data_IF_081909916742
#
_entry.id   IF_081909916742
#
_cell.length_a   1.000
_cell.length_b   1.000
_cell.length_c   1.000
_cell.angle_alpha   90.00
_cell.angle_beta   90.00
_cell.angle_gamma   90.00
#
_symmetry.space_group_name_H-M   'P 1'
#
loop_
_entity.id
_entity.type
_entity.pdbx_description
1 polymer ?
#
# COMPACT_ATOMS: atom_id res chain seq x y z
N UNK A 1 -20.79 -54.48 42.79
CA UNK A 1 -19.34 -53.52 42.83
C UNK A 1 -20.41 -52.58 41.87
N UNK A 2 -20.29 -51.27 42.32
CA UNK A 2 -20.71 -50.24 41.45
C UNK A 2 -19.37 -49.22 40.97
N UNK A 3 -19.47 -49.53 39.89
CA UNK A 3 -18.01 -48.37 39.12
C UNK A 3 -18.26 -47.04 38.99
N UNK A 4 -18.10 -46.13 39.43
CA UNK A 4 -18.23 -44.58 39.86
C UNK A 4 -17.42 -44.25 38.39
N UNK A 5 -18.58 -43.50 37.70
CA UNK A 5 -17.46 -42.44 36.60
C UNK A 5 -16.84 -41.57 36.87
N UNK A 6 -15.45 -41.46 36.36
CA UNK A 6 -14.29 -40.38 37.21
C UNK A 6 -15.67 -38.88 35.93
N UNK A 7 -14.94 -37.73 36.76
CA UNK A 7 -15.96 -36.52 36.58
C UNK A 7 -15.01 -36.01 35.44
N UNK A 8 -16.24 -35.90 34.36
CA UNK A 8 -15.39 -35.42 32.81
C UNK A 8 -14.73 -33.95 33.10
N UNK A 9 -13.82 -34.07 32.91
CA UNK A 9 -12.64 -32.28 32.76
C UNK A 9 -13.30 -31.49 31.60
N UNK A 10 -13.96 -30.89 32.27
CA UNK A 10 -14.55 -29.46 31.27
C UNK A 10 -13.40 -28.97 31.20
N UNK A 11 -12.88 -28.90 29.87
CA UNK A 11 -11.06 -28.24 29.19
C UNK A 11 -11.82 -26.68 29.18
N UNK A 12 -11.85 -25.66 29.99
CA UNK A 12 -12.10 -24.23 29.91
C UNK A 12 -11.49 -23.91 29.16
N UNK A 13 -11.95 -23.50 27.83
CA UNK A 13 -11.48 -22.92 26.41
C UNK A 13 -10.33 -21.46 27.12
N UNK A 14 -9.53 -21.49 27.44
CA UNK A 14 -8.32 -20.53 27.58
C UNK A 14 -8.42 -19.76 26.39
N UNK A 15 -8.68 -18.17 26.37
CA UNK A 15 -8.37 -17.46 24.99
C UNK A 15 -7.05 -17.69 24.92
N UNK A 16 -6.55 -18.21 23.50
CA UNK A 16 -5.15 -17.85 23.04
C UNK A 16 -4.78 -16.47 22.51
N UNK A 17 -4.01 -16.18 23.54
CA UNK A 17 -3.54 -15.12 23.38
C UNK A 17 -2.44 -15.26 21.95
N UNK A 18 -2.32 -13.96 21.47
CA UNK A 18 -1.28 -13.34 20.37
C UNK A 18 -0.55 -12.29 20.60
N UNK A 19 1.15 -12.27 20.13
CA UNK A 19 1.12 -11.03 20.03
C UNK A 19 1.13 -10.44 18.83
N UNK A 20 0.78 -8.78 19.31
CA UNK A 20 0.40 -7.78 18.62
C UNK A 20 1.17 -6.52 18.82
N UNK A 21 0.84 -4.94 17.58
CA UNK A 21 1.63 -3.93 18.28
C UNK A 21 0.17 -2.88 18.46
N UNK A 22 -0.14 -2.70 18.84
CA UNK A 22 -1.35 -2.01 19.31
C UNK A 22 -1.15 -0.62 19.78
N UNK A 23 -1.81 0.44 20.09
CA UNK A 23 -2.13 1.51 20.43
C UNK A 23 -3.86 1.88 20.54
N UNK A 24 -3.57 2.93 22.23
CA UNK A 24 -5.14 2.74 22.94
C UNK A 24 -5.99 3.76 22.30
N UNK A 25 -4.55 5.54 22.19
CA UNK A 25 -5.22 6.54 21.56
C UNK A 25 -4.66 6.95 20.44
N UNK A 26 -4.93 7.89 19.76
CA UNK A 26 -4.12 8.54 18.59
C UNK A 26 -3.10 9.32 19.28
N UNK A 27 -2.12 9.37 18.52
CA UNK A 27 -0.78 10.15 18.93
C UNK A 27 0.36 9.90 17.89
N UNK A 28 1.68 10.06 18.60
CA UNK A 28 2.92 9.84 18.12
C UNK A 28 3.70 8.27 18.49
N UNK A 29 4.64 7.80 17.59
CA UNK A 29 5.10 6.49 17.70
C UNK A 29 5.56 6.05 19.50
N UNK A 30 5.20 6.90 20.13
CA UNK A 30 5.60 6.41 21.71
C UNK A 30 4.08 6.02 22.12
N UNK A 31 2.84 5.52 21.85
CA UNK A 31 1.54 5.17 21.65
C UNK A 31 1.24 3.80 21.22
N UNK A 32 2.83 3.01 20.52
CA UNK A 32 2.94 2.22 20.38
C UNK A 32 3.10 1.13 21.03
N UNK A 33 2.35 -0.38 21.57
CA UNK A 33 2.77 -1.18 22.52
C UNK A 33 2.67 -2.45 21.85
N UNK A 34 3.50 -2.97 22.18
CA UNK A 34 4.20 -4.21 21.91
C UNK A 34 3.47 -5.86 23.30
N UNK A 35 2.69 -6.27 22.50
CA UNK A 35 1.89 -7.01 24.07
C UNK A 35 0.97 -8.18 23.22
N UNK A 36 0.39 -8.50 24.63
CA UNK A 36 -0.09 -9.90 24.11
C UNK A 36 -1.97 -9.23 24.25
N UNK A 37 -2.72 -10.02 23.02
CA UNK A 37 -4.09 -9.64 22.97
C UNK A 37 -4.93 -10.90 22.87
N UNK A 38 -6.40 -10.96 22.36
CA UNK A 38 -6.96 -12.18 22.40
C UNK A 38 -6.80 -12.62 21.11
N UNK A 39 -6.46 -13.96 20.57
CA UNK A 39 -6.71 -14.30 18.82
C UNK A 39 -8.17 -13.90 18.90
N UNK A 40 -8.33 -13.61 17.69
CA UNK A 40 -9.78 -12.96 17.16
C UNK A 40 -9.88 -14.39 16.47
N UNK A 41 -11.60 -14.20 16.15
CA UNK A 41 -11.91 -15.59 16.04
C UNK A 41 -12.70 -15.38 15.01
N UNK A 42 -12.58 -15.73 13.80
CA UNK A 42 -13.42 -15.86 12.44
C UNK A 42 -15.13 -16.14 12.60
N UNK A 43 -16.44 -15.26 11.96
CA UNK A 43 -17.18 -15.19 12.11
C UNK A 43 -17.45 -15.96 10.32
N UNK A 44 -18.94 -15.87 10.54
CA UNK A 44 -19.41 -16.27 8.60
C UNK A 44 -18.98 -15.52 7.85
N UNK A 45 -18.14 -16.10 6.51
CA UNK A 45 -17.46 -15.55 5.43
C UNK A 45 -15.95 -15.02 5.80
N UNK A 46 -15.72 -15.17 6.70
CA UNK A 46 -14.21 -14.75 7.52
C UNK A 46 -13.56 -15.83 7.60
N UNK A 47 -12.19 -15.81 7.66
CA UNK A 47 -11.11 -16.53 8.20
C UNK A 47 -9.96 -16.21 8.50
N UNK A 48 -9.07 -17.18 9.75
CA UNK A 48 -8.33 -16.56 10.42
C UNK A 48 -6.94 -16.75 9.62
N UNK A 49 -5.87 -15.65 9.41
CA UNK A 49 -4.73 -15.51 8.88
C UNK A 49 -3.63 -15.85 9.71
N UNK A 50 -3.03 -16.48 9.72
CA UNK A 50 -1.35 -16.57 10.38
C UNK A 50 -1.08 -15.75 9.61
N UNK A 51 0.07 -14.80 10.06
CA UNK A 51 0.33 -13.64 9.24
C UNK A 51 2.20 -14.10 9.31
N UNK A 52 2.79 -14.05 8.45
CA UNK A 52 4.38 -14.41 7.98
C UNK A 52 4.96 -13.13 7.77
N UNK A 53 4.07 -12.02 7.51
CA UNK A 53 4.61 -10.91 7.08
C UNK A 53 3.78 -9.56 6.76
N UNK A 54 3.93 -9.07 7.40
CA UNK A 54 2.81 -7.65 6.99
C UNK A 54 4.14 -6.04 6.85
N UNK A 55 3.84 -5.26 5.52
CA UNK A 55 4.75 -4.32 4.62
C UNK A 55 3.98 -3.29 5.00
N UNK A 56 4.67 -1.91 5.73
CA UNK A 56 4.42 -0.67 6.21
C UNK A 56 3.99 -0.34 5.33
N UNK A 57 3.04 1.22 5.47
CA UNK A 57 2.48 1.97 4.50
C UNK A 57 2.50 3.42 5.26
N UNK A 58 2.79 4.28 4.80
CA UNK A 58 2.08 5.69 4.86
C UNK A 58 1.03 6.17 5.77
N UNK A 59 0.29 5.05 5.12
CA UNK A 59 -1.13 4.99 6.08
C UNK A 59 -1.14 4.89 7.36
N UNK A 60 -0.17 4.07 7.87
CA UNK A 60 -0.06 3.47 9.38
C UNK A 60 0.57 4.75 10.00
N UNK A 61 1.02 5.64 9.67
CA UNK A 61 1.74 6.73 10.60
C UNK A 61 0.31 7.93 10.71
N UNK A 62 -0.35 7.80 9.32
CA UNK A 62 -2.00 8.43 9.76
C UNK A 62 -2.90 8.38 10.59
N UNK A 63 -2.64 6.59 10.08
CA UNK A 63 -3.56 5.72 11.02
C UNK A 63 -3.37 6.07 12.70
N UNK A 64 -1.75 6.27 13.50
CA UNK A 64 -1.79 6.60 14.38
C UNK A 64 -1.62 7.91 15.03
N UNK A 65 -1.77 8.69 13.93
CA UNK A 65 -1.92 10.19 14.22
C UNK A 65 -3.15 10.64 14.28
N UNK A 66 -4.25 9.83 13.70
CA UNK A 66 -5.55 10.20 13.63
C UNK A 66 -5.75 10.78 12.84
N UNK A 67 -6.99 10.08 11.77
CA UNK A 67 -7.47 11.42 10.84
C UNK A 67 -9.06 11.87 10.64
N UNK A 68 -9.14 12.66 10.91
CA UNK A 68 -10.65 13.51 10.52
C UNK A 68 -11.72 12.55 10.42
N UNK A 69 -12.81 12.35 10.68
CA UNK A 69 -13.71 11.87 10.10
C UNK A 69 -13.07 10.21 10.48
N UNK A 70 -12.48 10.02 10.50
CA UNK A 70 -11.99 8.23 10.84
C UNK A 70 -12.65 7.87 12.40
N UNK A 71 -13.52 6.86 12.77
CA UNK A 71 -13.51 6.21 13.78
C UNK A 71 -12.74 4.64 13.17
N UNK A 72 -11.85 4.27 14.68
CA UNK A 72 -11.33 3.33 15.28
C UNK A 72 -12.05 2.60 16.13
N UNK A 73 -12.07 1.36 16.33
CA UNK A 73 -12.15 0.55 17.68
C UNK A 73 -10.61 0.72 18.50
N UNK A 74 -10.82 1.14 19.78
CA UNK A 74 -9.52 1.04 20.55
C UNK A 74 -9.56 -0.83 21.65
N UNK A 75 -8.54 -1.04 21.73
CA UNK A 75 -7.01 -0.86 21.21
C UNK A 75 -6.98 -1.30 19.83
N UNK A 76 -6.36 -0.95 19.06
CA UNK A 76 -6.34 -0.74 17.37
C UNK A 76 -4.74 -1.64 16.99
N UNK A 77 -4.91 -2.23 16.02
CA UNK A 77 -3.77 -2.65 15.31
C UNK A 77 -3.77 -2.61 13.69
N UNK A 78 -2.71 -2.06 13.57
CA UNK A 78 -2.16 -1.41 12.34
C UNK A 78 -1.59 -2.36 11.06
N UNK A 79 -1.64 -2.21 9.75
CA UNK A 79 -0.74 -2.63 8.51
C UNK A 79 -1.82 -3.41 8.46
N UNK A 80 -1.92 -2.68 6.82
CA UNK A 80 -3.20 -3.71 5.80
C UNK A 80 -2.03 -4.40 4.91
N UNK A 81 -1.06 -4.42 4.93
CA UNK A 81 -0.38 -5.67 3.57
C UNK A 81 0.03 -6.83 4.26
N UNK A 82 -0.80 -7.52 3.91
CA UNK A 82 -0.57 -9.14 4.99
C UNK A 82 -0.47 -10.21 3.87
N UNK A 83 0.46 -11.19 4.25
CA UNK A 83 0.92 -12.32 3.35
C UNK A 83 1.01 -13.40 5.14
N UNK A 84 0.78 -14.64 4.44
CA UNK A 84 0.75 -15.58 5.50
C UNK A 84 -0.35 -16.92 5.26
N UNK A 85 -0.60 -17.52 5.81
CA UNK A 85 -1.65 -18.55 6.11
C UNK A 85 -2.74 -19.06 6.43
N UNK A 86 -3.82 -19.48 5.64
CA UNK A 86 -5.48 -19.49 6.43
C UNK A 86 -4.84 -21.04 7.29
N UNK A 87 -5.34 -20.56 8.59
CA UNK A 87 -5.59 -21.57 9.63
C UNK A 87 -6.94 -21.69 9.88
N UNK A 88 -7.33 -20.91 10.52
CA UNK A 88 -9.10 -20.84 10.90
C UNK A 88 -10.41 -20.42 9.78
N UNK A 89 -11.52 -21.06 10.08
CA UNK A 89 -12.60 -20.44 9.18
C UNK A 89 -13.86 -20.13 9.84
N UNK A 90 -14.15 -19.78 9.59
CA UNK A 90 -15.76 -18.84 9.89
C UNK A 90 -16.64 -20.00 9.20
N UNK A 91 -17.80 -20.13 9.22
CA UNK A 91 -18.99 -20.67 8.89
C UNK A 91 -19.01 -20.54 7.16
N UNK A 92 -19.33 -21.20 6.23
CA UNK A 92 -19.52 -20.66 5.09
C UNK A 92 -18.39 -20.02 4.16
N UNK A 93 -17.02 -20.60 4.71
CA UNK A 93 -15.92 -19.80 4.05
C UNK A 93 -15.27 -21.30 3.22
N UNK A 94 -14.87 -20.84 1.95
CA UNK A 94 -13.75 -22.01 1.07
C UNK A 94 -12.33 -22.17 1.71
N UNK A 95 -12.37 -22.88 1.59
CA UNK A 95 -10.92 -23.71 2.14
C UNK A 95 -9.67 -22.75 1.19
N UNK A 96 -8.63 -22.66 1.58
CA UNK A 96 -7.58 -22.49 1.05
C UNK A 96 -6.19 -23.15 1.15
N UNK A 97 -5.58 -22.91 0.88
CA UNK A 97 -4.57 -24.15 0.60
C UNK A 97 -2.62 -23.27 0.38
N UNK A 98 -2.32 -23.67 0.82
CA UNK A 98 -0.54 -22.71 0.74
C UNK A 98 -0.40 -21.28 1.28
N UNK A 99 0.01 -20.48 0.64
CA UNK A 99 0.48 -18.81 0.75
C UNK A 99 -0.77 -18.56 0.42
N UNK A 100 -0.80 -17.23 1.03
CA UNK A 100 -1.97 -16.09 0.22
C UNK A 100 -1.44 -14.82 0.95
N UNK A 101 -2.11 -13.70 0.14
CA UNK A 101 -2.19 -12.67 0.05
C UNK A 101 -3.33 -11.75 0.29
N UNK A 102 -3.09 -11.17 1.34
CA UNK A 102 -4.91 -10.34 1.56
C UNK A 102 -4.88 -9.15 1.19
N UNK A 103 -6.06 -8.40 0.16
CA UNK A 103 -6.57 -7.56 -0.41
C UNK A 103 -6.42 -6.63 0.93
N UNK A 104 -6.25 -5.84 1.16
CA UNK A 104 -6.05 -4.57 1.82
C UNK A 104 -7.30 -3.67 1.59
N UNK A 105 -7.90 -3.63 0.69
CA UNK A 105 -8.91 -3.00 0.70
C UNK A 105 -10.73 -3.97 0.80
N UNK A 106 -11.96 -3.36 1.92
CA UNK A 106 -13.01 -4.69 1.90
C UNK A 106 -13.99 -3.70 1.49
N UNK A 107 -14.37 -4.40 0.15
CA UNK A 107 -15.98 -3.83 -0.40
C UNK A 107 -16.98 -4.46 0.25
N UNK A 108 -18.70 -4.06 0.06
CA UNK A 108 -19.49 -5.12 0.11
C UNK A 108 -19.56 -5.46 -0.62
N UNK A 109 -19.36 -5.76 -1.94
CA UNK A 109 -19.20 -6.23 -3.49
C UNK A 109 -20.26 -6.67 -4.15
N UNK A 110 -21.42 -5.62 -4.02
CA UNK A 110 -22.85 -5.69 -4.36
C UNK A 110 -23.56 -4.59 -5.08
N UNK A 111 -22.89 -3.20 -4.38
CA UNK A 111 -23.48 -1.85 -5.13
C UNK A 111 -23.43 -1.42 -6.04
N UNK A 112 -23.33 -0.36 -6.59
CA UNK A 112 -23.28 -0.14 -8.41
C UNK A 112 -21.78 0.08 -8.45
N UNK A 113 -20.69 0.47 -7.63
CA UNK A 113 -19.77 0.71 -7.51
C UNK A 113 -19.09 -0.77 -7.74
N UNK A 114 -19.11 -1.77 -6.56
CA UNK A 114 -18.26 -2.60 -6.42
C UNK A 114 -18.85 -3.77 -7.88
N UNK A 115 -19.92 -3.64 -8.26
CA UNK A 115 -20.36 -4.47 -9.37
C UNK A 115 -19.44 -3.96 -10.70
N UNK A 116 -19.55 -2.18 -10.62
CA UNK A 116 -18.64 -1.87 -11.63
C UNK A 116 -17.02 -2.20 -11.40
N UNK A 117 -16.50 -2.75 -10.70
CA UNK A 117 -15.28 -2.95 -10.44
C UNK A 117 -14.75 -1.62 -9.71
N UNK A 118 -15.35 -0.98 -8.99
CA UNK A 118 -14.58 0.07 -8.53
C UNK A 118 -14.89 0.42 -7.02
N UNK A 119 -14.15 -0.87 -6.45
CA UNK A 119 -14.34 -1.17 -5.15
C UNK A 119 -13.71 -0.10 -4.57
N UNK A 120 -12.65 0.70 -4.52
CA UNK A 120 -12.41 1.94 -3.44
C UNK A 120 -13.70 2.80 -3.31
N UNK A 121 -14.65 2.96 -4.29
CA UNK A 121 -15.23 4.17 -4.23
C UNK A 121 -16.61 3.42 -3.62
N UNK A 122 -16.87 2.23 -3.42
CA UNK A 122 -18.09 1.54 -1.74
C UNK A 122 -17.90 2.52 -1.12
N UNK A 123 -19.63 3.02 -0.75
CA UNK A 123 -19.85 3.77 0.68
C UNK A 123 -19.27 3.11 1.41
N UNK A 124 -19.21 1.40 1.54
CA UNK A 124 -18.80 0.77 3.02
C UNK A 124 -17.35 0.05 3.00
N UNK A 125 -17.00 0.77 2.06
CA UNK A 125 -15.08 0.66 1.77
C UNK A 125 -14.23 0.86 3.52
N UNK A 126 -13.84 0.04 3.80
CA UNK A 126 -12.44 -0.02 4.62
C UNK A 126 -11.21 -0.59 4.39
N UNK A 127 -10.39 -0.24 5.18
CA UNK A 127 -8.81 -0.59 4.55
C UNK A 127 -8.52 -1.12 6.08
N UNK A 128 -7.80 -2.37 5.93
CA UNK A 128 -7.28 -3.42 7.15
C UNK A 128 -6.07 -2.63 7.28
N UNK A 129 -6.19 -2.38 9.18
CA UNK A 129 -4.98 -1.83 9.74
C UNK A 129 -5.39 -0.32 9.54
N UNK A 130 -6.92 0.65 9.38
CA UNK A 130 -6.92 2.00 8.94
C UNK A 130 -8.73 2.04 9.81
N UNK A 131 -9.53 1.48 9.26
CA UNK A 131 -10.84 1.20 9.74
C UNK A 131 -10.84 0.50 10.90
N UNK A 132 -10.07 -0.97 10.80
CA UNK A 132 -10.61 -1.99 11.37
C UNK A 132 -9.06 -2.38 11.62
N UNK A 133 -9.04 -3.34 12.35
CA UNK A 133 -7.52 -4.33 13.07
C UNK A 133 -7.16 -4.76 11.38
N UNK A 134 -5.84 -4.86 11.99
CA UNK A 134 -4.49 -5.38 10.18
C UNK A 134 -3.63 -6.40 10.66
N UNK A 135 -2.47 -6.05 10.34
CA UNK A 135 -1.65 -7.37 10.36
C UNK A 135 -0.13 -7.16 11.15
N UNK A 136 -0.61 -5.98 12.43
CA UNK A 136 0.65 -5.78 13.00
C UNK A 136 0.60 -7.05 14.09
N UNK A 137 0.69 -8.27 13.95
CA UNK A 137 -0.23 -9.05 14.18
C UNK A 137 0.52 -10.81 14.43
N UNK A 138 0.43 -11.27 14.72
CA UNK A 138 0.76 -12.72 14.12
C UNK A 138 -0.59 -13.58 13.51
N UNK A 139 -1.95 -13.10 13.97
CA UNK A 139 -2.93 -13.40 13.18
C UNK A 139 -4.12 -12.26 13.08
N UNK A 140 -4.51 -12.35 12.44
CA UNK A 140 -5.94 -11.24 11.36
C UNK A 140 -6.73 -12.08 10.97
N UNK A 141 -8.22 -11.33 11.51
CA UNK A 141 -9.67 -12.19 11.06
C UNK A 141 -9.80 -11.08 9.78
N UNK A 142 -9.82 -11.76 8.57
CA UNK A 142 -9.99 -11.13 6.66
C UNK A 142 -11.18 -11.60 6.44
N UNK A 143 -12.09 -11.21 5.63
CA UNK A 143 -13.06 -12.12 4.64
C UNK A 143 -12.44 -12.49 3.68
N UNK A 144 -13.00 -14.24 3.95
CA UNK A 144 -12.80 -14.61 2.64
C UNK A 144 -12.77 -14.01 1.28
N UNK A 145 -13.30 -13.12 0.72
CA UNK A 145 -13.43 -12.98 -0.40
C UNK A 145 -12.08 -11.79 -0.80
N UNK A 146 -11.36 -11.56 0.56
CA UNK A 146 -10.09 -10.87 0.57
C UNK A 146 -8.80 -11.57 0.25
N UNK A 147 -8.89 -12.73 0.36
CA UNK A 147 -8.08 -14.02 0.00
C UNK A 147 -7.85 -14.03 -1.49
N UNK A 148 -6.23 -13.84 -1.48
CA UNK A 148 -5.57 -14.53 -3.05
C UNK A 148 -4.31 -15.17 -2.44
N UNK A 149 -4.53 -16.59 -2.94
CA UNK A 149 -3.60 -17.56 -3.23
C UNK A 149 -2.49 -16.82 -4.18
N UNK A 150 -1.52 -16.97 -3.80
CA UNK A 150 -0.08 -16.83 -4.32
C UNK A 150 0.89 -17.86 -4.58
N UNK A 151 1.56 -17.98 -5.68
CA UNK A 151 2.50 -19.06 -5.89
C UNK A 151 3.70 -19.18 -4.66
N UNK A 152 5.07 -20.07 -4.88
CA UNK A 152 5.97 -20.12 -3.63
C UNK A 152 7.45 -19.15 -4.88
N UNK A 153 7.11 -18.30 -5.82
CA UNK A 153 8.18 -17.91 -6.97
C UNK A 153 8.29 -16.28 -5.72
N UNK A 154 7.74 -16.19 -4.78
CA UNK A 154 8.41 -14.57 -4.06
C UNK A 154 7.77 -15.01 -2.57
N UNK A 155 8.95 -15.16 -1.54
CA UNK A 155 8.75 -15.01 -0.39
C UNK A 155 7.52 -14.39 0.37
N UNK A 156 7.04 -14.35 1.34
CA UNK A 156 5.96 -14.11 2.39
C UNK A 156 6.26 -12.47 2.31
N UNK A 157 7.48 -12.18 2.54
CA UNK A 157 7.63 -10.80 3.04
C UNK A 157 7.79 -9.91 1.61
N UNK A 158 8.63 -10.89 0.41
CA UNK A 158 8.12 -10.15 -0.80
C UNK A 158 6.40 -10.28 -1.47
N UNK A 159 6.13 -10.76 -1.31
CA UNK A 159 4.21 -10.64 -1.95
C UNK A 159 3.90 -9.88 -0.43
N UNK A 160 3.88 -9.71 0.96
CA UNK A 160 3.31 -8.79 1.78
C UNK A 160 3.67 -7.22 0.74
N UNK A 161 5.08 -7.06 0.80
CA UNK A 161 5.67 -5.40 0.11
C UNK A 161 4.52 -5.12 -0.99
N UNK A 162 3.91 -5.71 -1.50
CA UNK A 162 3.12 -5.66 -2.63
C UNK A 162 1.84 -4.96 -2.39
N UNK A 163 0.64 -5.47 -1.79
CA UNK A 163 -0.75 -5.61 -2.05
C UNK A 163 -1.34 -3.83 -2.08
N UNK A 164 -0.87 -2.87 -1.62
CA UNK A 164 -1.62 -1.21 -1.07
C UNK A 164 -0.68 -0.70 -2.47
N UNK A 165 0.46 -0.42 -2.63
CA UNK A 165 1.43 -0.13 -3.24
C UNK A 165 1.51 -0.39 -5.02
N UNK A 166 1.03 -1.53 -5.09
CA UNK A 166 0.84 -2.34 -6.71
C UNK A 166 -1.10 -2.13 -7.26
N UNK A 167 -1.62 -2.12 -6.62
CA UNK A 167 -3.32 -1.81 -6.92
C UNK A 167 -3.20 -0.24 -6.81
N UNK A 168 -2.19 0.90 -6.08
CA UNK A 168 -2.52 2.02 -6.47
C UNK A 168 -1.65 2.62 -7.55
N UNK A 169 -0.28 2.03 -7.37
CA UNK A 169 0.13 2.41 -8.77
C UNK A 169 -0.16 2.04 -10.32
N UNK A 170 -0.95 0.92 -10.16
CA UNK A 170 -1.66 0.52 -11.22
C UNK A 170 -2.53 1.36 -11.44
N UNK A 171 -3.85 1.94 -10.55
CA UNK A 171 -5.18 2.43 -10.55
C UNK A 171 -4.76 3.60 -11.03
N UNK A 172 -3.02 4.50 -10.54
CA UNK A 172 -2.74 5.79 -10.83
C UNK A 172 -2.46 5.63 -12.27
N UNK A 173 -1.57 4.68 -12.63
CA UNK A 173 -1.36 4.61 -14.10
C UNK A 173 -1.39 4.34 -15.22
N UNK A 174 -2.64 3.19 -14.84
CA UNK A 174 -3.65 2.26 -15.89
C UNK A 174 -4.97 2.80 -15.92
N UNK A 175 -5.51 3.29 -15.34
CA UNK A 175 -7.26 3.25 -14.85
C UNK A 175 -7.46 5.07 -14.69
N UNK A 176 -6.52 5.47 -14.30
CA UNK A 176 -6.83 7.18 -13.70
C UNK A 176 -5.89 7.91 -15.18
N UNK A 177 -4.75 7.72 -15.30
CA UNK A 177 -3.64 8.54 -16.35
C UNK A 177 -4.52 7.96 -17.47
N UNK A 178 -4.39 6.62 -17.73
CA UNK A 178 -4.23 6.09 -19.12
C UNK A 178 -2.85 6.00 -19.89
N UNK A 179 -2.04 5.81 -19.24
CA UNK A 179 -0.35 6.11 -19.75
C UNK A 179 -0.46 5.11 -20.70
N UNK A 180 -0.08 5.75 -22.05
CA UNK A 180 0.59 4.94 -23.05
C UNK A 180 1.78 4.33 -23.81
N UNK A 181 1.60 3.43 -24.17
CA UNK A 181 3.54 3.55 -24.57
C UNK A 181 3.95 4.49 -25.69
N UNK A 182 5.19 5.10 -25.46
CA UNK A 182 5.97 5.71 -25.73
C UNK A 182 5.51 7.31 -25.18
N UNK A 183 4.70 6.89 -24.26
CA UNK A 183 4.17 8.38 -23.73
C UNK A 183 5.27 8.30 -22.55
N UNK A 184 5.80 10.26 -21.90
CA UNK A 184 6.75 10.59 -20.90
C UNK A 184 5.90 10.40 -19.71
N UNK A 185 6.70 9.89 -18.58
CA UNK A 185 5.83 9.96 -16.80
C UNK A 185 7.00 10.82 -16.17
N UNK A 186 6.55 11.23 -15.39
CA UNK A 186 7.19 11.86 -14.01
C UNK A 186 6.84 11.19 -13.04
N UNK A 187 7.61 10.36 -11.90
CA UNK A 187 7.29 9.73 -10.97
C UNK A 187 7.86 9.99 -9.89
N UNK A 188 7.03 11.13 -8.75
CA UNK A 188 7.89 11.56 -7.65
C UNK A 188 8.36 10.20 -6.51
N UNK A 189 9.84 10.28 -6.39
CA UNK A 189 10.11 9.62 -5.09
C UNK A 189 10.00 7.95 -5.25
N UNK A 190 11.29 8.02 -6.22
CA UNK A 190 11.37 6.39 -6.82
C UNK A 190 11.80 5.61 -5.69
N UNK A 191 12.29 6.05 -4.78
CA UNK A 191 12.46 5.08 -2.96
C UNK A 191 11.16 4.90 -2.42
N UNK A 192 9.96 5.42 -2.56
CA UNK A 192 9.07 4.97 -2.05
C UNK A 192 8.37 3.25 -2.54
N UNK A 193 7.82 3.21 -1.95
CA UNK A 193 6.58 1.77 -2.30
C UNK A 193 6.13 1.95 -3.67
N UNK A 194 4.94 2.65 -3.90
CA UNK A 194 4.15 3.48 -4.88
C UNK A 194 5.20 4.08 -5.98
N UNK A 195 6.13 4.63 -5.62
CA UNK A 195 7.38 4.87 -6.93
C UNK A 195 7.76 3.87 -7.61
N UNK A 196 8.76 2.73 -6.50
CA UNK A 196 9.73 2.21 -7.25
C UNK A 196 8.07 1.07 -7.94
N UNK A 197 7.15 0.52 -8.00
CA UNK A 197 6.01 -0.23 -8.60
C UNK A 197 5.57 0.60 -9.97
N UNK A 198 5.38 2.00 -9.34
CA UNK A 198 4.90 2.73 -10.60
C UNK A 198 5.84 3.29 -11.51
N UNK A 199 7.44 2.66 -11.52
CA UNK A 199 8.25 2.98 -12.17
C UNK A 199 8.20 1.25 -13.35
N UNK A 200 8.22 0.24 -12.54
CA UNK A 200 8.33 -0.86 -13.03
C UNK A 200 6.97 -1.00 -14.24
N UNK A 201 5.64 -0.59 -13.57
CA UNK A 201 4.60 -0.79 -14.48
C UNK A 201 4.65 0.16 -15.47
N UNK A 202 4.80 1.44 -15.33
CA UNK A 202 5.35 2.51 -16.54
C UNK A 202 6.58 1.68 -17.68
N UNK A 203 7.22 0.93 -17.14
CA UNK A 203 8.54 0.43 -18.08
C UNK A 203 7.61 -0.82 -18.80
N UNK A 204 6.78 -1.56 -17.69
CA UNK A 204 5.67 -3.10 -18.65
C UNK A 204 5.06 -2.01 -19.68
N UNK A 205 4.48 -0.81 -19.70
CA UNK A 205 3.89 -0.14 -20.33
C UNK A 205 4.03 -0.14 -22.05
N UNK A 206 5.96 0.47 -21.79
CA UNK A 206 6.73 0.80 -22.72
C UNK A 206 6.35 2.41 -22.60
N UNK A 207 6.47 3.20 -21.50
CA UNK A 207 6.48 4.78 -21.41
C UNK A 207 8.15 4.82 -21.08
N UNK A 208 8.76 6.10 -21.37
CA UNK A 208 9.40 6.80 -21.11
C UNK A 208 9.46 7.52 -19.67
N UNK A 209 10.35 7.25 -18.32
CA UNK A 209 10.05 7.38 -17.02
C UNK A 209 11.21 8.36 -16.67
N UNK A 210 10.54 9.43 -16.20
CA UNK A 210 11.84 10.30 -15.17
C UNK A 210 11.25 10.30 -13.85
N UNK A 211 12.28 10.27 -12.38
CA UNK A 211 12.16 10.13 -11.57
C UNK A 211 12.53 10.89 -11.02
N UNK A 212 12.07 10.99 -9.56
CA UNK A 212 13.07 11.79 -8.35
C UNK A 212 13.27 11.09 -7.26
N UNK A 213 14.45 11.32 -6.82
CA UNK A 213 15.04 10.33 -5.70
C UNK A 213 15.71 11.96 -4.57
N UNK A 214 15.78 11.64 -3.11
CA UNK A 214 16.39 12.55 -2.27
C UNK A 214 17.76 12.64 -2.13
N UNK A 215 18.52 11.92 -2.55
CA UNK A 215 20.05 11.55 -1.97
C UNK A 215 20.64 10.63 -3.78
N UNK A 216 21.82 10.80 -3.61
CA UNK A 216 22.78 10.24 -4.59
C UNK A 216 22.41 8.59 -4.82
N UNK A 217 22.88 8.23 -3.21
CA UNK A 217 22.85 6.34 -3.20
C UNK A 217 21.64 5.87 -3.81
N UNK A 218 20.42 6.71 -4.11
CA UNK A 218 18.70 6.50 -4.19
C UNK A 218 19.07 6.22 -5.85
N UNK A 219 19.99 7.00 -6.47
CA UNK A 219 20.31 6.88 -8.02
C UNK A 219 20.61 5.71 -9.25
N UNK A 220 21.81 4.76 -7.99
CA UNK A 220 21.68 3.57 -9.02
C UNK A 220 20.21 2.79 -8.94
N UNK A 221 19.87 2.65 -7.51
CA UNK A 221 18.63 2.07 -7.16
C UNK A 221 17.31 2.30 -8.22
N UNK A 222 17.51 3.89 -8.15
CA UNK A 222 15.95 3.83 -9.28
C UNK A 222 16.31 3.65 -11.03
N UNK A 223 17.56 3.81 -11.01
CA UNK A 223 17.85 3.14 -12.58
C UNK A 223 17.83 1.50 -12.77
N UNK A 224 18.25 0.84 -11.66
CA UNK A 224 17.65 -0.64 -11.78
C UNK A 224 16.96 -0.86 -11.78
N UNK A 225 15.55 -0.19 -11.37
CA UNK A 225 14.08 0.05 -11.51
C UNK A 225 13.25 0.15 -12.67
N UNK A 226 14.24 0.45 -14.23
CA UNK A 226 14.51 0.69 -15.63
C UNK A 226 14.18 2.48 -15.48
N UNK A 227 14.26 3.41 -14.33
CA UNK A 227 13.92 4.96 -15.22
C UNK A 227 14.97 4.97 -15.75
N UNK A 228 14.47 5.87 -16.50
CA UNK A 228 15.67 6.27 -17.99
C UNK A 228 16.10 7.84 -17.77
N UNK A 229 15.76 8.24 -16.58
CA UNK A 229 16.14 9.58 -16.46
C UNK A 229 16.05 9.57 -14.07
N UNK A 230 16.80 10.21 -14.11
CA UNK A 230 16.66 10.34 -12.07
C UNK A 230 17.46 11.65 -12.01
N UNK A 231 16.67 12.39 -11.25
CA UNK A 231 16.80 13.75 -10.66
C UNK A 231 16.71 13.93 -9.11
N UNK A 232 17.62 14.42 -8.53
CA UNK A 232 18.15 14.57 -7.10
C UNK A 232 17.39 15.68 -7.01
N UNK A 233 16.28 15.71 -6.07
CA UNK A 233 15.40 17.21 -5.85
C UNK A 233 16.32 17.68 -5.21
N UNK A 234 17.12 17.71 -4.32
CA UNK A 234 17.74 18.65 -3.12
C UNK A 234 18.86 19.07 -3.76
N UNK A 235 19.64 18.90 -5.04
CA UNK A 235 20.24 19.36 -5.82
C UNK A 235 19.79 20.42 -6.75
N UNK A 236 18.75 19.55 -7.45
CA UNK A 236 18.38 20.36 -8.92
C UNK A 236 16.97 20.49 -9.11
N UNK A 237 16.31 21.51 -9.52
CA UNK A 237 14.79 21.70 -9.20
C UNK A 237 14.11 21.24 -10.56
N UNK A 238 13.37 20.04 -9.94
CA UNK A 238 12.74 19.00 -10.91
C UNK A 238 12.17 19.49 -12.26
N UNK A 239 11.41 20.45 -12.20
CA UNK A 239 10.84 20.89 -12.73
C UNK A 239 11.43 21.69 -14.10
N UNK A 240 12.28 22.01 -13.84
CA UNK A 240 13.58 22.83 -14.94
C UNK A 240 14.46 21.29 -15.34
N UNK A 241 14.79 20.55 -14.81
CA UNK A 241 15.17 19.40 -15.30
C UNK A 241 14.31 18.58 -15.87
N UNK A 242 12.97 18.72 -16.13
CA UNK A 242 12.05 17.54 -16.46
C UNK A 242 11.63 18.60 -17.74
N UNK A 243 12.01 20.14 -17.71
CA UNK A 243 11.55 21.01 -19.40
C UNK A 243 13.11 20.16 -20.09
N UNK A 244 14.51 20.38 -19.53
CA UNK A 244 15.47 19.54 -20.27
C UNK A 244 15.43 18.91 -20.87
N UNK A 245 15.10 17.76 -20.41
CA UNK A 245 14.90 16.47 -20.78
C UNK A 245 13.70 16.19 -21.54
N UNK A 246 12.85 16.80 -21.81
CA UNK A 246 11.86 16.87 -22.70
C UNK A 246 11.98 18.08 -23.70
N UNK A 247 12.98 18.60 -24.05
CA UNK A 247 13.01 19.87 -24.87
C UNK A 247 11.82 21.06 -24.86
N UNK A 248 11.76 21.57 -23.43
CA UNK A 248 10.64 22.47 -23.60
C UNK A 248 9.32 21.87 -23.15
N UNK A 249 8.86 20.82 -23.73
CA UNK A 249 7.59 19.82 -24.21
C UNK A 249 6.95 19.94 -22.76
N UNK A 250 7.38 19.57 -21.80
CA UNK A 250 6.86 18.73 -20.51
C UNK A 250 6.29 16.94 -20.81
N UNK A 251 6.42 16.21 -19.77
CA UNK A 251 5.98 15.02 -19.31
C UNK A 251 4.16 15.14 -19.78
N UNK A 252 4.07 13.72 -20.72
CA UNK A 252 2.71 13.15 -20.59
C UNK A 252 1.74 13.30 -18.97
N UNK A 253 2.05 12.55 -18.10
CA UNK A 253 1.43 12.14 -17.14
C UNK A 253 2.67 12.50 -15.68
N UNK A 254 1.81 13.08 -14.72
CA UNK A 254 2.76 12.84 -13.35
C UNK A 254 1.99 12.12 -12.38
N UNK A 255 2.95 11.28 -12.15
CA UNK A 255 2.06 10.64 -10.53
C UNK A 255 2.60 10.90 -9.34
N UNK A 256 1.38 12.27 -8.41
CA UNK A 256 1.71 12.84 -7.79
C UNK A 256 1.70 12.12 -6.41
N UNK A 257 2.22 12.33 -4.89
CA UNK A 257 1.50 11.44 -3.75
C UNK A 257 2.52 12.73 -2.61
N UNK A 258 3.15 13.57 -2.89
CA UNK A 258 3.88 14.62 -2.06
C UNK A 258 3.01 15.42 -1.70
N UNK A 259 2.70 16.10 -2.33
CA UNK A 259 1.33 17.10 -2.06
C UNK A 259 1.96 18.86 -2.32
N UNK A 260 1.85 19.76 -1.19
CA UNK A 260 2.31 21.10 -1.49
C UNK A 260 3.27 21.06 -2.05
N UNK A 261 4.67 20.54 -1.82
CA UNK A 261 5.75 20.65 -1.63
C UNK A 261 6.14 20.55 -3.45
N UNK A 262 5.31 19.31 -4.37
CA UNK A 262 5.76 19.36 -5.50
C UNK A 262 4.59 20.34 -6.38
N UNK A 263 3.69 19.91 -6.15
CA UNK A 263 2.41 19.99 -6.72
C UNK A 263 2.39 21.06 -7.79
N UNK A 264 2.63 21.99 -7.49
CA UNK A 264 2.26 22.89 -8.47
C UNK A 264 3.68 23.61 -9.74
N UNK A 265 4.67 22.36 -9.22
CA UNK A 265 5.78 22.11 -10.06
C UNK A 265 5.45 20.88 -10.83
N UNK A 266 4.90 20.21 -9.82
CA UNK A 266 4.11 18.73 -10.92
C UNK A 266 3.18 19.37 -12.09
N UNK A 267 2.28 20.06 -11.75
CA UNK A 267 1.64 20.57 -12.80
C UNK A 267 2.36 21.73 -13.72
N UNK A 268 3.58 22.45 -13.38
CA UNK A 268 4.24 22.99 -14.77
C UNK A 268 5.18 22.30 -15.61
N UNK A 269 5.76 20.92 -14.75
CA UNK A 269 5.77 19.86 -15.97
C UNK A 269 5.43 19.22 -16.80
N UNK A 270 4.04 19.57 -16.91
CA UNK A 270 2.88 18.55 -17.68
C UNK A 270 3.46 19.22 -19.30
N UNK A 271 3.05 18.38 -20.13
CA UNK A 271 2.79 18.44 -21.40
C UNK A 271 1.69 19.47 -21.77
N UNK A 272 1.10 19.85 -22.52
CA UNK A 272 -0.19 20.63 -23.59
C UNK A 272 -1.31 18.65 -23.08
N UNK A 273 -2.16 18.74 -22.82
CA UNK A 273 -3.37 17.50 -22.67
C UNK A 273 -2.44 16.91 -21.64
N UNK A 274 -1.55 17.02 -20.69
CA UNK A 274 -1.13 15.99 -20.03
C UNK A 274 -1.94 15.80 -18.51
N UNK A 275 -1.89 14.69 -18.11
CA UNK A 275 -2.17 14.32 -16.97
C UNK A 275 -1.81 13.78 -15.38
N UNK A 276 -2.31 14.83 -14.71
CA UNK A 276 -1.67 14.80 -13.32
C UNK A 276 -2.55 13.47 -12.71
N UNK A 277 -2.41 12.66 -11.68
CA UNK A 277 -3.00 11.62 -10.87
C UNK A 277 -1.93 11.82 -9.42
N UNK A 278 -2.73 11.94 -8.34
CA UNK A 278 -2.84 12.18 -7.27
C UNK A 278 -3.29 11.01 -6.28
N UNK A 279 -2.53 10.32 -5.44
CA UNK A 279 -2.98 9.59 -4.22
C UNK A 279 -2.82 9.90 -2.86
N UNK A 280 -2.14 10.98 -2.52
CA UNK A 280 -1.72 11.13 -1.37
C UNK A 280 -0.91 12.41 -0.78
N UNK A 281 -0.59 13.04 0.48
CA UNK A 281 -0.46 14.42 0.99
C UNK A 281 0.57 14.30 1.73
N UNK A 282 2.19 13.58 1.67
CA UNK A 282 2.81 13.72 2.61
C UNK A 282 3.68 14.89 3.15
N UNK A 283 3.15 15.81 2.60
CA UNK A 283 3.79 17.09 2.74
C UNK A 283 2.88 18.21 3.07
N UNK A 284 1.61 17.23 3.60
CA UNK A 284 0.55 18.36 4.04
C UNK A 284 -0.73 17.97 2.84
N UNK A 285 -2.01 18.36 3.22
CA UNK A 285 -3.16 18.57 2.22
C UNK A 285 -3.64 19.49 1.06
N UNK A 286 -3.30 20.96 1.47
CA UNK A 286 -3.54 22.05 1.12
C UNK A 286 -2.76 22.69 0.36
N UNK A 287 -2.69 22.72 -0.99
CA UNK A 287 -2.24 23.51 -2.27
C UNK A 287 -2.52 24.13 -2.83
N UNK A 288 -1.91 25.52 -3.63
CA UNK A 288 -2.64 26.30 -4.50
C UNK A 288 -1.84 25.98 -5.92
N UNK A 289 -2.97 26.46 -6.88
CA UNK A 289 -2.91 26.12 -8.27
C UNK A 289 -3.21 27.17 -9.16
N UNK A 290 -2.27 27.89 -10.41
CA UNK A 290 -2.53 28.79 -10.84
C UNK A 290 -3.80 27.94 -12.35
N UNK A 291 -4.61 28.32 -12.19
CA UNK A 291 -5.63 27.92 -13.04
C UNK A 291 -5.55 28.28 -14.69
N UNK A 292 -4.49 29.03 -15.18
CA UNK A 292 -4.06 29.22 -16.31
C UNK A 292 -3.30 28.17 -16.62
N UNK A 293 -2.41 27.56 -16.21
CA UNK A 293 -2.08 26.24 -16.60
C UNK A 293 -3.19 25.26 -16.78
N UNK A 294 -4.16 25.17 -15.95
CA UNK A 294 -5.07 24.00 -16.63
C UNK A 294 -5.57 24.57 -17.94
N UNK A 295 -6.18 25.44 -17.63
CA UNK A 295 -7.28 25.46 -19.00
C UNK A 295 -6.31 25.90 -20.38
N UNK A 296 -5.52 26.70 -20.03
CA UNK A 296 -4.74 26.84 -21.54
C UNK A 296 -3.84 25.80 -21.96
N UNK A 297 -3.64 24.84 -21.11
CA UNK A 297 -2.77 23.53 -21.94
C UNK A 297 -3.80 22.49 -21.84
N UNK A 298 -4.98 22.64 -21.15
CA UNK A 298 -5.87 21.67 -21.23
C UNK A 298 -5.81 20.10 -20.46
N UNK A 299 -5.33 20.67 -19.62
CA UNK A 299 -4.71 19.75 -18.41
C UNK A 299 -5.91 19.23 -17.51
N UNK A 300 -5.54 17.84 -17.15
CA UNK A 300 -6.47 16.83 -16.57
C UNK A 300 -5.73 16.80 -15.30
N UNK A 301 -6.50 16.46 -14.02
CA UNK A 301 -5.70 16.53 -12.65
C UNK A 301 -7.27 15.77 -11.90
N UNK A 302 -6.44 14.31 -11.81
CA UNK A 302 -7.02 13.49 -11.07
C UNK A 302 -6.99 12.85 -9.55
N UNK A 303 -8.06 12.31 -8.94
CA UNK A 303 -7.19 11.63 -7.53
C UNK A 303 -7.71 9.82 -8.02
N UNK A 304 -6.82 9.52 -7.16
CA UNK A 304 -6.57 8.13 -6.93
C UNK A 304 -6.49 7.32 -4.86
N UNK A 305 -7.42 6.83 -5.58
CA UNK A 305 -7.84 6.30 -3.37
C UNK A 305 -7.61 4.87 -3.88
N UNK A 306 -6.84 4.21 -3.50
CA UNK A 306 -6.30 2.25 -3.40
C UNK A 306 -6.50 2.26 -5.27
N UNK A 307 -7.09 0.92 -5.59
CA UNK A 307 -7.46 0.26 -6.28
C UNK A 307 -8.48 -0.75 -5.83
N UNK A 308 -8.79 -1.49 -7.15
CA UNK A 308 -9.60 -2.19 -6.92
C UNK A 308 -8.74 -3.74 -6.82
N UNK A 309 -9.57 -5.24 -5.93
CA UNK A 309 -9.07 -6.27 -6.01
C UNK A 309 -8.74 -6.80 -7.89
N UNK A 310 -9.59 -6.69 -8.61
CA UNK A 310 -8.76 -7.21 -9.97
C UNK A 310 -7.56 -6.47 -10.33
N UNK A 311 -7.47 -5.39 -10.17
CA UNK A 311 -5.74 -4.62 -10.32
C UNK A 311 -5.10 -5.08 -9.59
N UNK A 312 -5.17 -5.73 -8.11
CA UNK A 312 -4.16 -6.21 -7.68
C UNK A 312 -3.77 -7.44 -7.75
N UNK A 313 -4.48 -8.29 -8.67
CA UNK A 313 -4.37 -9.92 -9.37
C UNK A 313 -3.90 -9.33 -10.66
N UNK A 314 -3.77 -8.86 -11.30
CA UNK A 314 -2.85 -7.96 -12.74
C UNK A 314 -2.16 -8.23 -12.20
N UNK A 315 -1.30 -7.35 -11.25
CA UNK A 315 -0.06 -6.85 -11.05
C UNK A 315 1.04 -8.19 -10.08
N UNK A 316 -0.50 -9.09 -9.41
CA UNK A 316 0.04 -10.59 -9.03
C UNK A 316 0.59 -11.56 -9.51
N UNK A 317 -0.35 -11.24 -11.01
CA UNK A 317 0.12 -12.20 -12.02
C UNK A 317 1.69 -11.96 -13.05
N UNK A 318 1.79 -10.14 -13.14
CA UNK A 318 3.00 -9.63 -13.64
C UNK A 318 4.09 -10.12 -12.39
N UNK A 319 4.22 -10.38 -11.16
CA UNK A 319 5.05 -10.84 -10.09
C UNK A 319 5.48 -12.18 -10.50
N UNK A 320 4.27 -12.90 -10.35
CA UNK A 320 4.71 -14.13 -10.91
C UNK A 320 5.54 -14.13 -11.92
N UNK A 321 5.16 -13.70 -12.93
CA UNK A 321 6.13 -13.88 -14.13
C UNK A 321 7.41 -12.97 -13.99
N UNK A 322 7.96 -12.72 -12.80
CA UNK A 322 8.99 -11.63 -12.52
C UNK A 322 9.35 -10.62 -13.19
N UNK A 323 7.87 -9.81 -14.32
CA UNK A 323 7.77 -8.39 -14.46
C UNK A 323 8.20 -7.74 -13.61
N UNK A 324 7.52 -7.72 -12.79
CA UNK A 324 7.24 -6.88 -11.76
C UNK A 324 7.80 -7.34 -10.44
N UNK A 325 8.62 -6.91 -9.28
CA UNK A 325 9.37 -7.06 -8.25
C UNK A 325 9.52 -6.04 -7.51
N UNK A 326 9.02 -6.52 -6.30
CA UNK A 326 9.11 -5.99 -4.80
C UNK A 326 10.25 -5.88 -4.76
N UNK A 327 10.28 -4.36 -3.94
CA UNK A 327 11.81 -3.95 -3.44
C UNK A 327 11.79 -3.62 -1.94
N UNK A 328 12.37 -4.84 -1.07
CA UNK A 328 12.27 -4.28 -0.06
C UNK A 328 13.86 -3.81 0.73
N UNK A 329 13.32 -2.73 1.39
CA UNK A 329 14.54 -2.10 1.97
C UNK A 329 14.79 -2.40 2.87
N UNK A 330 14.24 -2.96 4.24
CA UNK A 330 14.47 -3.94 5.57
C UNK A 330 13.57 -4.65 5.87
N UNK A 331 13.60 -5.84 6.70
CA UNK A 331 12.46 -6.56 7.90
C UNK A 331 13.29 -6.27 9.30
N UNK A 332 11.86 -6.27 9.51
CA UNK A 332 11.88 -5.81 11.08
C UNK A 332 11.34 -7.12 11.66
N UNK A 333 11.15 -7.42 12.96
CA UNK A 333 10.89 -8.27 14.20
C UNK A 333 9.31 -7.50 13.91
N UNK A 334 8.37 -7.70 14.50
CA UNK A 334 7.47 -7.09 14.86
C UNK A 334 7.14 -6.27 16.67
N UNK A 335 8.49 -6.52 17.29
CA UNK A 335 8.62 -5.77 18.50
C UNK A 335 9.44 -4.80 17.88
N UNK A 336 10.24 -4.79 16.91
CA UNK A 336 10.53 -3.34 16.54
C UNK A 336 9.78 -2.39 15.46
N UNK A 337 8.24 -2.69 15.47
CA UNK A 337 7.67 -2.46 14.89
C UNK A 337 7.73 -0.02 14.86
N UNK A 338 7.80 0.25 16.60
CA UNK A 338 8.64 1.48 16.47
C UNK A 338 9.65 2.12 15.22
N UNK A 339 10.95 0.92 15.64
CA UNK A 339 11.98 1.68 14.80
C UNK A 339 11.33 1.48 13.65
N UNK A 340 10.92 0.69 12.81
CA UNK A 340 10.39 0.36 11.65
C UNK A 340 9.59 1.70 10.84
N UNK A 341 8.43 2.03 11.42
CA UNK A 341 7.71 3.07 11.60
C UNK A 341 9.09 4.75 11.34
N UNK A 342 9.84 4.78 12.28
CA UNK A 342 10.90 5.64 12.37
C UNK A 342 11.46 5.89 11.20
N UNK A 343 11.83 4.52 10.75
CA UNK A 343 12.53 4.40 9.40
C UNK A 343 11.93 5.19 8.21
N UNK A 344 10.68 4.72 8.55
CA UNK A 344 9.99 4.99 7.49
C UNK A 344 9.29 6.77 7.41
N UNK A 345 9.16 7.08 8.63
CA UNK A 345 8.87 8.60 8.57
C UNK A 345 10.22 9.77 8.39
N UNK A 346 11.85 8.94 8.57
CA UNK A 346 12.58 9.87 8.80
C UNK A 346 13.14 9.63 6.97
N UNK A 347 12.19 8.74 6.13
CA UNK A 347 12.40 8.67 4.88
C UNK A 347 13.87 7.94 4.42
N UNK A 348 14.08 7.47 4.95
CA UNK A 348 15.50 6.43 5.21
C UNK A 348 15.23 5.25 3.87
N UNK A 349 14.15 4.52 4.14
CA UNK A 349 14.15 3.50 2.77
C UNK A 349 14.50 3.53 1.39
N UNK A 350 14.49 2.81 0.89
CA UNK A 350 14.17 2.68 -0.59
C UNK A 350 13.26 1.34 -0.74
N UNK A 351 12.14 1.55 -1.07
CA UNK A 351 11.38 0.22 -1.20
C UNK A 351 10.36 -0.01 -0.11
N UNK A 352 9.61 -1.16 -0.03
CA UNK A 352 9.23 -0.96 1.31
C UNK A 352 9.97 -1.63 2.77
N UNK A 353 9.17 -1.27 4.11
CA UNK A 353 9.71 -2.17 5.03
C UNK A 353 8.74 -2.92 5.08
N UNK A 354 9.34 -4.26 6.01
CA UNK A 354 8.09 -5.23 6.43
C UNK A 354 8.52 -5.83 7.65
N UNK A 355 7.50 -6.30 8.37
CA UNK A 355 7.67 -6.59 9.81
C UNK A 355 7.07 -8.24 9.71
N UNK A 356 8.37 -9.07 10.71
CA UNK A 356 7.96 -10.66 10.51
C UNK A 356 7.26 -10.84 12.01
N UNK A 357 6.18 -11.36 12.41
CA UNK A 357 5.66 -11.46 14.01
C UNK A 357 6.94 -12.55 14.31
#
# INVERSE_FOLDING_TARGET
>A
MKVEALPRISIRHGSHKMRAVIFEKTGDLDELKYTYVDTPKPGPGEVLVKIHACALNHLDLWTLKGMPGVKMTMPHIMGCDIAGEVTGYGPKTPKFKGPVLVAPGISCGRCAHCKKGWDSLCDRYKILGFQINGGYAEFAVVPAANIIPVSKVLTLEEWAALPLVSMTAWHMLVTRARLKKGETVLIHSAGSGVGSIAIQIAKYIGAKVITTVGSDEKIKKAKSLGADHVIQYEKKNFADEVKSLTDGRGVDVVVEHIGPATFQKSVASLAKKGRLVTCGVTSGSMTQIDLRFIFARQLSISGCYMGGIAELKKVIRLAEKKIIKPVIHKTFTLREARQALECMQNRANFGKIVLTP
#
